data_IF_198554088870
#
_entry.id   IF_198554088870
#
_cell.length_a   1.000
_cell.length_b   1.000
_cell.length_c   1.000
_cell.angle_alpha   90.00
_cell.angle_beta   90.00
_cell.angle_gamma   90.00
#
_symmetry.space_group_name_H-M   'P 1'
#
loop_
_entity.id
_entity.type
_entity.pdbx_description
1 polymer ?
#
# COMPACT_ATOMS: atom_id res chain seq x y z
N UNK A 1 -8.99 -14.72 -24.91
CA UNK A 1 -10.40 -13.97 -25.23
C UNK A 1 -10.76 -13.52 -24.11
N UNK A 2 -11.47 -14.87 -23.54
CA UNK A 2 -12.41 -14.25 -23.06
C UNK A 2 -12.00 -13.86 -21.94
N UNK A 3 -11.31 -14.05 -21.20
CA UNK A 3 -10.12 -13.76 -19.83
C UNK A 3 -9.93 -12.01 -20.10
N UNK A 4 -9.97 -11.45 -21.49
CA UNK A 4 -9.61 -10.20 -22.21
C UNK A 4 -10.70 -8.95 -21.66
N UNK A 5 -11.85 -9.73 -22.15
CA UNK A 5 -12.73 -8.61 -22.09
C UNK A 5 -14.02 -9.44 -20.67
N UNK A 6 -13.37 -9.94 -19.49
CA UNK A 6 -13.65 -10.30 -18.25
C UNK A 6 -12.98 -9.31 -17.58
N UNK A 7 -11.36 -9.24 -17.81
CA UNK A 7 -10.40 -8.61 -16.89
C UNK A 7 -10.20 -7.21 -17.59
N UNK A 8 -11.34 -6.09 -17.21
CA UNK A 8 -11.33 -4.85 -17.41
C UNK A 8 -10.40 -4.13 -16.56
N UNK A 9 -9.16 -3.60 -17.24
CA UNK A 9 -8.31 -3.01 -15.81
C UNK A 9 -8.79 -1.81 -15.24
N UNK A 10 -8.61 -1.61 -14.19
CA UNK A 10 -8.79 -0.79 -13.38
C UNK A 10 -8.73 0.45 -13.75
N UNK A 11 -8.04 1.00 -14.69
CA UNK A 11 -7.85 2.40 -14.93
C UNK A 11 -8.84 2.56 -16.46
N UNK A 12 -9.41 1.87 -16.87
CA UNK A 12 -10.63 1.89 -17.76
C UNK A 12 -11.88 1.60 -16.91
N UNK A 13 -11.99 0.98 -15.95
CA UNK A 13 -13.62 1.06 -14.85
C UNK A 13 -13.34 2.23 -15.01
N UNK A 14 -12.39 3.21 -13.74
CA UNK A 14 -12.35 4.43 -13.76
C UNK A 14 -11.11 5.37 -13.93
N UNK A 15 -11.32 5.68 -15.27
CA UNK A 15 -11.05 6.68 -15.68
C UNK A 15 -10.41 8.30 -15.01
N UNK A 16 -9.27 8.82 -15.13
CA UNK A 16 -8.91 10.01 -14.83
C UNK A 16 -10.32 11.56 -14.65
N UNK A 17 -11.27 10.99 -15.36
CA UNK A 17 -12.15 11.92 -14.90
C UNK A 17 -13.34 11.64 -14.01
N UNK A 18 -13.34 10.19 -13.76
CA UNK A 18 -14.16 9.70 -12.81
C UNK A 18 -13.65 8.82 -11.76
N UNK A 19 -13.19 9.53 -10.68
CA UNK A 19 -12.67 9.33 -9.45
C UNK A 19 -13.71 8.39 -8.89
N UNK A 20 -13.08 7.38 -8.27
CA UNK A 20 -14.01 6.06 -7.61
C UNK A 20 -13.87 6.10 -5.98
N UNK A 21 -15.17 6.03 -5.47
CA UNK A 21 -15.19 6.30 -3.96
C UNK A 21 -15.48 5.47 -3.32
N UNK A 22 -14.41 5.19 -1.92
CA UNK A 22 -14.01 4.42 -1.64
C UNK A 22 -14.55 3.12 -1.14
N UNK A 23 -15.97 2.96 -1.29
CA UNK A 23 -17.03 2.23 -1.85
C UNK A 23 -16.76 1.35 -2.83
N UNK A 24 -16.29 1.74 -3.80
CA UNK A 24 -16.47 1.85 -5.22
C UNK A 24 -15.04 0.41 -5.26
N UNK A 25 -13.85 1.09 -4.65
CA UNK A 25 -12.50 0.89 -4.86
C UNK A 25 -12.63 -0.44 -3.94
N UNK A 26 -13.18 -0.77 -2.52
CA UNK A 26 -13.13 -1.83 -2.35
C UNK A 26 -14.29 -2.74 -2.89
N UNK A 27 -15.25 -2.65 -3.89
CA UNK A 27 -16.09 -3.40 -4.62
C UNK A 27 -15.04 -4.18 -5.54
N UNK A 28 -14.65 -3.49 -5.98
CA UNK A 28 -13.35 -3.53 -7.39
C UNK A 28 -12.38 -4.40 -6.42
N UNK A 29 -11.84 -4.55 -5.54
CA UNK A 29 -11.11 -5.46 -4.71
C UNK A 29 -11.73 -6.74 -4.70
N UNK A 30 -12.40 -7.09 -3.95
CA UNK A 30 -13.84 -7.77 -3.88
C UNK A 30 -12.73 -9.20 -3.29
N UNK A 31 -13.92 -9.73 -3.00
CA UNK A 31 -12.98 -11.55 -2.94
C UNK A 31 -12.53 -11.24 -0.88
N UNK A 32 -11.66 -12.07 -0.61
CA UNK A 32 -10.74 -12.23 0.89
C UNK A 32 -10.47 -10.57 0.82
N UNK A 33 -9.97 -10.42 -0.02
CA UNK A 33 -9.03 -9.15 0.49
C UNK A 33 -9.75 -7.92 0.67
N UNK A 34 -11.25 -7.98 0.00
CA UNK A 34 -11.38 -6.71 0.63
C UNK A 34 -11.79 -6.37 1.97
N UNK A 35 -11.83 -7.69 3.01
CA UNK A 35 -12.30 -7.93 4.48
C UNK A 35 -10.79 -6.88 4.38
N UNK A 36 -9.33 -7.24 3.66
CA UNK A 36 -8.40 -7.17 4.37
C UNK A 36 -7.98 -5.47 4.09
N UNK A 37 -8.85 -4.80 3.36
CA UNK A 37 -8.49 -3.45 2.77
C UNK A 37 -9.15 -2.75 3.44
N UNK A 38 -10.39 -3.28 3.98
CA UNK A 38 -11.41 -2.22 4.84
C UNK A 38 -10.88 -2.11 5.92
N UNK A 39 -10.41 -3.06 6.69
CA UNK A 39 -10.10 -3.13 8.14
C UNK A 39 -8.50 -2.54 7.83
N UNK A 40 -7.93 -2.31 7.11
CA UNK A 40 -6.73 -1.69 7.12
C UNK A 40 -6.81 -0.31 6.68
N UNK A 41 -7.67 0.26 6.27
CA UNK A 41 -8.46 1.73 6.03
C UNK A 41 -8.65 1.79 7.58
N UNK A 42 -9.37 1.56 8.39
CA UNK A 42 -10.17 1.96 9.86
C UNK A 42 -8.47 1.50 10.55
N UNK A 43 -8.06 1.15 10.29
CA UNK A 43 -6.66 1.04 10.99
C UNK A 43 -5.85 2.30 10.86
N UNK A 44 -5.72 2.79 9.56
CA UNK A 44 -4.79 3.46 9.20
C UNK A 44 -6.11 4.88 10.13
N UNK A 45 -7.03 5.15 10.05
CA UNK A 45 -7.99 6.16 10.60
C UNK A 45 -7.63 6.24 12.50
N UNK A 46 -7.63 4.81 12.86
CA UNK A 46 -7.83 5.18 14.36
C UNK A 46 -6.17 4.67 14.99
N UNK A 47 -5.28 4.29 13.95
CA UNK A 47 -3.89 4.28 14.96
C UNK A 47 -3.30 5.55 14.44
N UNK A 48 -3.38 6.03 13.15
CA UNK A 48 -2.50 7.34 12.92
C UNK A 48 -3.40 8.44 12.36
N UNK A 49 -4.69 8.49 12.54
CA UNK A 49 -4.95 9.68 12.43
C UNK A 49 -5.20 9.89 10.78
N UNK A 50 -4.66 9.50 10.15
CA UNK A 50 -4.65 9.74 8.75
C UNK A 50 -5.57 9.23 7.76
N UNK A 51 -6.16 10.19 6.62
CA UNK A 51 -7.05 10.50 5.96
C UNK A 51 -6.38 9.83 4.58
N UNK A 52 -7.39 8.73 3.79
CA UNK A 52 -7.06 8.65 2.51
C UNK A 52 -6.80 9.69 1.43
N UNK A 53 -6.11 9.61 0.91
CA UNK A 53 -6.02 10.93 -0.67
C UNK A 53 -5.95 10.23 -1.92
N UNK A 54 -6.59 9.95 -2.93
CA UNK A 54 -7.04 9.90 -4.17
C UNK A 54 -6.09 10.60 -4.92
N UNK A 55 -5.38 9.68 -5.65
CA UNK A 55 -4.77 10.35 -7.29
C UNK A 55 -4.51 9.64 -8.37
N UNK A 56 -4.52 10.50 -8.98
CA UNK A 56 -4.39 9.45 -10.37
C UNK A 56 -3.15 9.40 -10.63
N UNK A 57 -2.58 8.60 -11.57
CA UNK A 57 -1.04 7.92 -12.11
C UNK A 57 -0.77 7.52 -13.08
N UNK A 58 -0.62 8.10 -14.38
CA UNK A 58 -0.09 8.17 -15.96
C UNK A 58 0.71 7.59 -16.34
N UNK A 59 1.65 7.73 -15.64
CA UNK A 59 2.57 6.81 -15.66
C UNK A 59 3.73 5.96 -14.93
N UNK A 60 2.96 5.06 -14.62
CA UNK A 60 3.61 4.06 -13.59
C UNK A 60 3.16 2.72 -14.07
N UNK A 61 4.13 1.55 -13.11
CA UNK A 61 3.65 -0.06 -13.51
C UNK A 61 2.11 -0.17 -12.69
N UNK A 62 1.84 0.76 -12.08
CA UNK A 62 0.15 0.88 -11.44
C UNK A 62 -0.45 1.83 -12.36
N UNK A 63 -0.80 2.27 -13.42
CA UNK A 63 -1.61 3.19 -13.74
C UNK A 63 -3.18 3.13 -12.87
N UNK A 64 -3.50 4.39 -12.82
CA UNK A 64 -5.17 4.95 -12.24
C UNK A 64 -5.10 5.31 -11.33
N UNK A 65 -5.85 4.94 -10.45
CA UNK A 65 -6.25 5.53 -9.24
C UNK A 65 -5.85 4.88 -8.01
N UNK A 66 -4.91 5.32 -7.06
CA UNK A 66 -4.70 4.80 -5.76
C UNK A 66 -4.78 6.12 -4.94
N UNK A 67 -4.36 5.13 -3.36
CA UNK A 67 -4.56 6.19 -2.00
C UNK A 67 -3.43 6.19 -1.35
N UNK A 68 -3.20 7.31 -1.15
CA UNK A 68 -1.87 7.58 -0.66
C UNK A 68 -2.64 8.00 0.96
N UNK A 69 -1.60 7.84 1.70
CA UNK A 69 -1.09 8.10 3.17
C UNK A 69 -0.24 8.71 3.77
N UNK A 70 -0.60 10.00 4.79
CA UNK A 70 0.51 10.94 5.32
C UNK A 70 0.03 11.28 6.42
N UNK A 71 0.64 11.54 7.10
CA UNK A 71 0.57 11.96 8.81
C UNK A 71 2.11 12.28 8.95
N UNK A 72 1.59 13.93 9.57
CA UNK A 72 2.84 14.45 10.32
C UNK A 72 4.30 14.82 9.18
N UNK A 73 3.90 14.93 8.33
CA UNK A 73 4.80 14.69 6.91
C UNK A 73 5.70 13.55 6.47
N UNK A 74 5.06 12.64 7.05
CA UNK A 74 5.46 11.32 6.26
C UNK A 74 4.73 10.55 5.75
N UNK A 75 5.31 10.20 4.50
CA UNK A 75 4.43 9.43 3.70
C UNK A 75 4.42 7.92 4.02
N UNK A 76 3.11 7.28 4.66
CA UNK A 76 2.82 6.23 5.03
C UNK A 76 2.84 5.05 4.06
N UNK A 77 2.29 5.29 2.99
CA UNK A 77 2.55 4.45 1.73
C UNK A 77 1.79 4.52 0.74
N UNK A 78 1.61 4.70 -0.97
CA UNK A 78 0.90 4.20 -1.51
C UNK A 78 -0.12 3.05 -1.82
N UNK A 79 -1.53 3.00 -1.96
CA UNK A 79 -2.03 1.83 -2.49
C UNK A 79 -2.69 1.94 -3.37
N UNK A 80 -2.53 0.65 -4.16
CA UNK A 80 -3.15 0.50 -5.35
C UNK A 80 -4.26 -0.73 -5.81
N UNK A 81 -5.27 -0.49 -5.76
CA UNK A 81 -6.85 -1.71 -5.81
C UNK A 81 -6.23 -2.62 -7.08
N UNK A 82 -5.98 -3.87 -6.64
CA UNK A 82 -6.00 -4.81 -7.26
C UNK A 82 -7.24 -5.72 -7.61
N UNK A 83 -7.94 -7.19 -8.17
CA UNK A 83 -8.91 -7.53 -8.36
C UNK A 83 -8.36 -8.82 -7.38
N UNK A 84 -8.44 -8.93 -6.19
CA UNK A 84 -8.70 -9.77 -5.07
C UNK A 84 -7.34 -9.57 -4.15
N UNK A 85 -6.97 -8.26 -3.97
CA UNK A 85 -5.52 -8.36 -3.86
C UNK A 85 -5.20 -6.63 -3.80
N UNK A 86 -4.44 -6.07 -2.98
CA UNK A 86 -3.82 -4.91 -3.91
C UNK A 86 -2.08 -4.72 -3.06
N UNK A 87 -1.52 -3.70 -3.54
CA UNK A 87 -0.56 -3.58 -3.78
C UNK A 87 0.32 -2.74 -2.84
N UNK A 88 1.17 -2.66 -2.02
CA UNK A 88 1.17 -1.39 -1.41
C UNK A 88 2.97 -0.99 -1.95
N UNK A 89 3.21 0.49 -1.62
CA UNK A 89 4.72 1.28 -2.34
C UNK A 89 4.43 1.73 -1.13
N UNK A 90 6.21 1.78 -0.73
CA UNK A 90 6.68 1.81 0.29
C UNK A 90 7.74 2.47 0.12
N UNK A 91 8.56 3.94 0.78
CA UNK A 91 9.96 4.28 0.96
C UNK A 91 10.46 4.21 2.49
N UNK A 92 11.56 3.05 2.39
CA UNK A 92 12.23 3.44 3.92
C UNK A 92 13.18 4.19 3.32
N UNK A 93 13.28 5.45 4.40
CA UNK A 93 14.51 6.53 4.65
C UNK A 93 15.65 5.89 4.43
N UNK A 94 16.88 5.90 4.29
CA UNK A 94 17.80 5.19 4.95
C UNK A 94 18.66 6.42 6.22
N UNK A 95 17.88 7.00 6.54
CA UNK A 95 17.71 7.71 8.01
C UNK A 95 17.24 6.83 9.09
N UNK A 96 16.39 6.09 8.55
CA UNK A 96 15.46 5.23 9.38
C UNK A 96 16.09 3.64 9.27
N UNK A 97 17.38 3.36 8.82
CA UNK A 97 18.03 2.06 8.89
C UNK A 97 18.06 1.63 10.07
N UNK A 98 18.43 2.19 11.33
CA UNK A 98 18.84 1.26 12.46
C UNK A 98 17.15 1.05 12.57
N UNK A 99 16.05 1.51 12.46
CA UNK A 99 15.06 1.27 12.85
C UNK A 99 14.08 0.14 12.49
N UNK A 100 14.64 0.22 10.89
CA UNK A 100 13.98 -1.12 9.98
C UNK A 100 15.13 -2.24 10.32
N UNK A 101 16.07 -2.16 11.26
CA UNK A 101 16.75 -3.39 11.59
C UNK A 101 16.45 -4.05 12.21
N UNK A 102 15.44 -3.13 13.29
CA UNK A 102 14.92 -3.49 14.50
C UNK A 102 13.89 -4.48 13.99
N UNK A 103 13.01 -3.84 12.94
CA UNK A 103 11.69 -4.79 12.57
C UNK A 103 12.21 -6.03 11.81
N UNK A 104 13.39 -5.81 10.96
CA UNK A 104 13.41 -6.92 10.22
C UNK A 104 13.17 -8.67 10.83
N UNK A 105 13.66 -8.36 12.14
CA UNK A 105 13.45 -9.72 12.58
C UNK A 105 11.84 -10.81 13.01
N UNK A 106 11.08 -9.42 12.75
CA UNK A 106 9.59 -9.32 12.85
C UNK A 106 8.77 -9.79 11.45
N UNK A 107 9.34 -9.60 10.25
CA UNK A 107 8.78 -9.38 9.51
C UNK A 107 8.85 -11.15 8.14
N UNK A 108 8.07 -11.14 7.63
CA UNK A 108 7.74 -12.46 7.06
C UNK A 108 8.98 -12.17 6.29
N UNK A 109 9.74 -13.55 5.93
CA UNK A 109 10.72 -13.92 5.25
C UNK A 109 10.69 -13.02 3.48
N UNK A 110 9.57 -13.48 2.98
CA UNK A 110 9.70 -12.38 1.74
C UNK A 110 9.79 -11.08 1.67
N UNK A 111 9.11 -10.46 2.19
CA UNK A 111 9.34 -8.90 2.84
C UNK A 111 10.74 -8.54 3.09
N UNK A 112 11.59 -8.95 4.19
CA UNK A 112 12.58 -9.13 4.18
C UNK A 112 13.68 -9.47 3.27
N UNK A 113 13.33 -10.37 2.45
CA UNK A 113 14.48 -10.41 1.08
C UNK A 113 14.27 -9.53 0.11
N UNK A 114 12.81 -8.96 0.17
CA UNK A 114 12.32 -8.01 -0.74
C UNK A 114 13.13 -6.30 -0.50
N UNK A 115 13.35 -6.23 0.92
CA UNK A 115 13.90 -4.89 1.56
C UNK A 115 15.34 -5.10 1.06
N UNK A 116 16.00 -6.16 1.19
CA UNK A 116 17.35 -6.67 1.02
C UNK A 116 17.47 -6.40 -0.52
N UNK A 117 16.85 -6.54 -1.68
CA UNK A 117 17.01 -6.27 -2.86
C UNK A 117 16.55 -4.84 -3.07
N UNK A 118 15.93 -4.39 -2.69
CA UNK A 118 14.82 -3.24 -2.80
C UNK A 118 16.39 -1.91 -3.46
N UNK A 119 15.29 -1.35 -4.58
CA UNK A 119 16.40 -0.28 -5.00
C UNK A 119 16.32 1.25 -4.74
N UNK A 120 17.06 1.87 -4.59
CA UNK A 120 17.31 3.70 -4.36
C UNK A 120 16.31 4.35 -5.05
N UNK A 121 15.53 4.90 -3.97
CA UNK A 121 14.67 5.95 -4.50
C UNK A 121 15.07 6.98 -4.54
N UNK A 122 15.33 8.13 -5.37
CA UNK A 122 15.84 9.46 -5.38
C UNK A 122 16.97 9.83 -4.45
N UNK A 123 18.30 8.51 -3.99
CA UNK A 123 18.94 9.20 -3.07
C UNK A 123 18.75 9.33 -1.76
N UNK A 124 16.98 9.33 -1.37
CA UNK A 124 16.32 9.25 -0.24
C UNK A 124 15.98 8.22 0.74
N UNK A 125 16.35 6.86 -0.18
CA UNK A 125 15.92 5.69 0.31
C UNK A 125 15.50 4.50 -0.43
N UNK A 126 14.90 3.03 0.37
CA UNK A 126 14.92 2.11 -0.57
C UNK A 126 13.50 1.99 -0.71
N UNK A 127 13.10 1.64 -2.32
CA UNK A 127 11.80 1.52 -2.46
C UNK A 127 10.96 -0.11 -2.03
N UNK A 128 9.75 0.06 -1.68
CA UNK A 128 9.55 -1.41 -1.78
C UNK A 128 7.98 -1.28 -2.40
N UNK A 129 7.67 -2.83 -3.37
CA UNK A 129 6.19 -2.63 -3.45
C UNK A 129 5.96 -3.72 -3.46
N UNK A 130 4.97 -4.72 -2.72
CA UNK A 130 4.46 -5.95 -2.31
C UNK A 130 2.91 -6.46 -2.66
N UNK A 131 2.32 -7.31 -2.77
CA UNK A 131 0.62 -7.11 -3.15
C UNK A 131 0.23 -8.03 -1.47
N UNK A 132 -0.48 -7.43 -1.48
CA UNK A 132 -1.64 -7.73 0.03
C UNK A 132 -2.66 -8.69 -0.23
N UNK A 133 -2.86 -9.77 -0.30
CA UNK A 133 -3.87 -10.37 -0.38
C UNK A 133 -3.94 -11.76 1.00
N UNK A 134 -3.12 -11.36 2.20
CA UNK A 134 -3.72 -12.10 3.46
C UNK A 134 -3.45 -11.25 4.54
N UNK A 135 -3.30 -11.50 5.92
CA UNK A 135 -3.29 -11.40 7.09
C UNK A 135 -2.17 -10.77 7.23
N UNK A 136 -1.04 -12.18 6.93
CA UNK A 136 0.61 -11.54 6.82
C UNK A 136 0.90 -10.77 6.22
N UNK A 137 0.33 -10.37 5.37
CA UNK A 137 0.55 -8.70 4.43
C UNK A 137 0.20 -7.63 4.92
N UNK A 138 -0.77 -7.68 5.23
CA UNK A 138 -1.53 -6.41 6.38
C UNK A 138 -0.44 -6.45 7.31
N UNK A 139 -0.14 -7.57 8.11
CA UNK A 139 0.85 -7.20 9.89
C UNK A 139 2.35 -6.61 9.28
N UNK A 140 2.57 -7.02 7.77
CA UNK A 140 4.17 -7.02 7.59
C UNK A 140 3.98 -5.01 7.03
N UNK A 141 2.96 -4.97 6.39
CA UNK A 141 3.01 -3.66 6.07
C UNK A 141 2.95 -2.50 7.55
N UNK A 142 1.88 -3.04 8.22
CA UNK A 142 1.79 -2.56 9.74
C UNK A 142 3.13 -2.15 10.55
N UNK A 143 3.86 -2.91 10.57
CA UNK A 143 4.99 -3.07 10.62
C UNK A 143 5.93 -2.26 10.21
N UNK A 144 6.13 -2.23 9.02
CA UNK A 144 6.97 -1.16 7.95
C UNK A 144 6.80 0.16 8.62
N UNK A 145 5.13 0.60 8.57
CA UNK A 145 5.28 1.89 8.57
C UNK A 145 5.59 2.15 9.95
N UNK A 146 5.86 1.38 11.25
CA UNK A 146 5.81 1.75 12.52
C UNK A 146 7.54 2.32 12.70
N UNK A 147 7.90 2.06 11.34
CA UNK A 147 9.85 2.22 11.31
C UNK A 147 9.59 3.92 10.53
N UNK A 148 8.42 3.93 10.24
CA UNK A 148 8.92 5.73 9.76
C UNK A 148 7.91 6.39 10.38
N UNK A 149 6.54 5.96 11.41
CA UNK A 149 5.69 6.23 12.57
C UNK A 149 5.08 5.93 12.95
N UNK A 150 5.68 6.23 14.82
CA UNK A 150 5.01 5.42 15.41
C UNK A 150 2.98 5.24 15.67
N UNK A 151 2.08 4.67 15.31
CA UNK A 151 0.64 4.38 15.54
C UNK A 151 0.50 5.22 16.76
N UNK A 152 -0.65 5.59 17.25
CA UNK A 152 -1.30 6.44 18.14
C UNK A 152 -1.98 5.41 18.86
N UNK A 153 -1.09 4.72 19.97
CA UNK A 153 -1.82 3.39 20.08
C UNK A 153 -2.71 3.30 22.02
N UNK A 154 -3.58 3.23 22.31
CA UNK A 154 -4.30 3.29 23.37
C UNK A 154 -3.90 2.29 24.72
#
# INVERSE_FOLDING_TARGET
MEGEWESMQWKEIFPSHHQPTMDEIADYIGGDAKELWVSLLQYMETAYKAKPKLSYSVCSGKPGWNVKFQKSGQSLGTLYPEENAFSVFIVISYKLEPLMEAVIPKLSMNIVELYKQAGDYMKLGKWMMFQIKDVDGVEDYKKLMTVKLLPKVE
#
